data_IF_921386982780
#
_entry.id   IF_921386982780
#
_cell.length_a   1.000
_cell.length_b   1.000
_cell.length_c   1.000
_cell.angle_alpha   90.00
_cell.angle_beta   90.00
_cell.angle_gamma   90.00
#
_symmetry.space_group_name_H-M   'P 1'
#
loop_
_entity.id
_entity.type
_entity.pdbx_description
1 polymer ?
#
# COMPACT_ATOMS: atom_id res chain seq x y z
N UNK A 1 6.05 0.21 -2.28
CA UNK A 1 5.65 0.35 -1.09
C UNK A 1 3.88 0.73 -1.50
N UNK A 2 3.76 1.85 -2.08
CA UNK A 2 2.17 2.27 -2.21
C UNK A 2 1.29 0.62 -2.55
N UNK A 3 1.55 0.26 -3.57
CA UNK A 3 0.27 -1.25 -3.92
C UNK A 3 0.39 -2.03 -2.78
N UNK A 4 1.66 -2.41 -1.99
CA UNK A 4 1.05 -2.64 -0.99
C UNK A 4 0.59 -2.61 0.63
N UNK A 5 0.88 -1.27 0.35
CA UNK A 5 -0.09 -0.40 1.21
C UNK A 5 -1.78 -0.38 1.08
N UNK A 6 -1.94 0.06 -0.60
CA UNK A 6 -3.25 0.20 -0.70
C UNK A 6 -3.82 -1.50 -0.68
N UNK A 7 -2.86 -2.54 -1.00
CA UNK A 7 -3.60 -4.28 -0.34
C UNK A 7 -3.94 -4.54 0.79
N UNK A 8 -2.90 -3.89 1.74
CA UNK A 8 -3.30 -3.92 2.81
C UNK A 8 -4.79 -3.84 3.63
N UNK A 9 -5.00 -2.21 3.03
CA UNK A 9 -6.23 -1.49 2.80
C UNK A 9 -7.28 -2.15 2.59
N UNK A 10 -7.31 -2.79 1.50
CA UNK A 10 -7.83 -3.06 1.07
C UNK A 10 -9.46 -4.76 1.59
N UNK A 11 -7.92 -5.56 2.14
CA UNK A 11 -7.87 -6.93 3.10
C UNK A 11 -8.27 -6.78 4.24
N UNK A 12 -8.25 -5.55 5.29
CA UNK A 12 -8.02 -5.85 6.49
C UNK A 12 -9.82 -5.17 6.47
N UNK A 13 -10.43 -5.77 7.64
CA UNK A 13 -11.35 -5.18 8.01
C UNK A 13 -11.78 -3.93 8.11
N UNK A 14 -10.55 -3.24 8.94
CA UNK A 14 -10.95 -2.12 9.52
C UNK A 14 -9.91 -1.26 9.02
N UNK A 15 -9.54 0.02 8.36
CA UNK A 15 -8.82 1.11 8.22
C UNK A 15 -7.66 0.92 9.39
N UNK A 16 -8.05 0.92 10.39
CA UNK A 16 -7.30 0.62 11.81
C UNK A 16 -6.33 -0.38 11.85
N UNK A 17 -6.97 -1.17 11.47
CA UNK A 17 -5.89 -2.95 11.47
C UNK A 17 -5.35 -2.80 10.40
N UNK A 18 -5.44 -2.15 8.80
CA UNK A 18 -4.27 -2.28 8.16
C UNK A 18 -3.66 -1.03 8.75
N UNK A 19 -3.96 0.05 9.65
CA UNK A 19 -2.33 0.91 10.21
C UNK A 19 -1.97 0.14 11.05
N UNK A 20 -1.98 -0.55 11.68
CA UNK A 20 -1.43 -1.02 12.91
C UNK A 20 -0.54 -2.53 11.67
N UNK A 21 -0.85 -2.65 10.98
CA UNK A 21 -0.36 -4.24 10.23
C UNK A 21 0.89 -3.33 9.51
N UNK A 22 0.85 -2.44 8.55
CA UNK A 22 1.13 -1.59 8.13
C UNK A 22 2.31 -0.86 9.05
N UNK A 23 2.02 -0.26 10.01
CA UNK A 23 3.02 0.66 10.87
C UNK A 23 4.49 -0.75 11.08
N UNK A 24 4.01 -2.20 12.34
CA UNK A 24 4.16 -3.18 12.52
C UNK A 24 5.26 -3.98 11.53
N UNK A 25 4.65 -4.38 9.89
CA UNK A 25 5.64 -4.85 9.23
C UNK A 25 6.57 -3.39 8.34
N UNK A 26 6.44 -2.54 8.77
CA UNK A 26 7.90 -1.86 8.08
C UNK A 26 8.76 -1.49 8.68
N UNK A 27 8.26 -1.20 9.98
CA UNK A 27 9.17 -0.95 11.27
C UNK A 27 9.82 -2.23 11.73
N UNK A 28 9.15 -3.90 11.35
CA UNK A 28 10.05 -5.00 11.87
C UNK A 28 10.90 -5.29 10.66
N UNK A 29 10.75 -5.14 9.48
CA UNK A 29 11.38 -5.29 8.26
C UNK A 29 12.45 -4.70 7.17
N UNK A 30 11.11 -3.42 7.30
CA UNK A 30 12.48 -2.36 6.18
C UNK A 30 13.16 -1.87 6.93
N UNK A 31 14.84 -1.76 6.68
CA UNK A 31 16.39 -1.03 7.48
C UNK A 31 15.92 0.45 7.36
N UNK A 32 14.99 0.97 6.29
CA UNK A 32 15.02 2.57 6.75
C UNK A 32 13.29 2.65 7.26
N UNK A 33 12.99 1.37 8.26
CA UNK A 33 11.29 1.70 8.68
C UNK A 33 11.87 2.79 10.31
N UNK A 34 10.58 2.69 11.25
CA UNK A 34 10.78 4.30 12.53
C UNK A 34 11.18 4.80 11.83
N UNK A 35 10.71 5.37 11.01
CA UNK A 35 11.49 6.86 10.59
C UNK A 35 10.38 8.10 10.13
N UNK A 36 9.97 9.32 10.37
CA UNK A 36 8.80 10.12 10.00
C UNK A 36 8.93 9.98 8.29
N UNK A 37 9.15 9.83 7.67
CA UNK A 37 8.76 9.35 6.08
C UNK A 37 8.51 8.29 5.88
N UNK A 38 8.54 7.37 6.77
CA UNK A 38 7.96 5.49 6.74
C UNK A 38 6.80 5.84 7.19
N UNK A 39 6.47 6.77 8.71
CA UNK A 39 4.90 6.69 8.83
C UNK A 39 4.18 8.03 7.51
N UNK A 40 5.34 8.78 7.41
CA UNK A 40 4.36 9.63 6.31
C UNK A 40 3.44 8.85 4.81
N UNK A 41 4.52 8.28 4.47
CA UNK A 41 4.51 6.86 3.52
C UNK A 41 3.29 6.17 3.68
N UNK A 42 3.16 5.74 5.28
CA UNK A 42 2.00 4.16 5.05
C UNK A 42 0.61 5.48 5.27
N UNK A 43 0.17 7.08 6.13
CA UNK A 43 -0.82 7.77 6.08
C UNK A 43 -0.79 8.19 4.66
N UNK A 44 -0.15 8.44 3.80
CA UNK A 44 -0.41 8.64 2.09
C UNK A 44 -1.01 7.30 1.69
N UNK A 45 -0.90 6.14 2.07
CA UNK A 45 -1.89 5.10 1.49
C UNK A 45 -3.39 5.32 2.05
N UNK A 46 -3.71 5.82 3.17
CA UNK A 46 -4.97 6.57 3.77
C UNK A 46 -5.36 8.09 2.96
N UNK A 47 -4.37 8.33 2.19
CA UNK A 47 -4.95 9.51 1.58
C UNK A 47 -4.24 11.27 1.99
N UNK A 48 -3.56 10.61 3.07
CA UNK A 48 -2.61 12.07 3.59
C UNK A 48 -1.92 12.17 3.22
N UNK A 49 -1.81 13.49 2.33
CA UNK A 49 -1.12 14.58 1.29
C UNK A 49 -1.30 13.97 -0.12
N UNK A 50 -2.64 13.48 0.09
CA UNK A 50 -3.29 12.88 -1.64
C UNK A 50 -4.74 13.82 -1.93
N UNK A 51 -5.21 14.13 -3.38
CA UNK A 51 -5.86 14.52 -3.21
C UNK A 51 -7.43 13.55 -3.30
N UNK A 52 -8.46 14.02 -3.53
CA UNK A 52 -9.61 13.04 -3.99
C UNK A 52 -9.18 12.16 -4.98
N UNK A 53 -9.99 10.80 -5.35
CA UNK A 53 -9.98 10.22 -6.35
C UNK A 53 -11.35 9.95 -6.75
N UNK A 54 -12.18 9.93 -7.84
CA UNK A 54 -12.71 9.76 -8.49
C UNK A 54 -12.75 8.50 -9.57
N UNK A 55 -14.02 7.46 -9.94
CA UNK A 55 -15.07 7.59 -8.67
C UNK A 55 -14.86 7.12 -7.08
N UNK A 56 -16.15 7.25 -6.63
CA UNK A 56 -16.15 6.54 -5.08
C UNK A 56 -15.61 4.88 -5.80
N UNK A 57 -15.55 4.72 -4.34
CA UNK A 57 -15.37 3.08 -4.53
C UNK A 57 -15.24 1.97 -3.40
N UNK A 58 -15.87 1.01 -3.40
CA UNK A 58 -15.94 0.35 -1.94
C UNK A 58 -14.58 -0.21 -1.73
N UNK A 59 -14.87 -0.33 0.00
CA UNK A 59 -13.72 -0.02 0.89
C UNK A 59 -12.70 1.70 0.87
N UNK A 60 -12.87 1.53 -0.30
CA UNK A 60 -11.15 3.43 -0.40
C UNK A 60 -12.32 4.16 -0.44
N UNK A 61 -13.91 4.10 -0.37
CA UNK A 61 -13.85 5.69 -0.85
C UNK A 61 -13.63 6.62 -1.68
N UNK A 62 -13.26 7.79 -1.59
CA UNK A 62 -12.29 8.36 -2.64
C UNK A 62 -10.71 8.71 -2.38
N UNK A 63 -10.07 7.42 -1.58
CA UNK A 63 -8.55 7.31 -1.65
C UNK A 63 -8.15 6.71 -2.40
N UNK A 64 -7.20 7.15 -3.70
CA UNK A 64 -6.64 6.31 -4.55
C UNK A 64 -6.17 5.28 -4.62
N UNK A 65 -7.15 4.58 -5.81
CA UNK A 65 -7.54 2.94 -5.80
C UNK A 65 -5.65 2.65 -6.68
N UNK A 66 -5.74 1.72 -6.58
CA UNK A 66 -4.20 0.51 -7.00
C UNK A 66 -4.49 -0.42 -7.80
N UNK A 67 -4.21 -1.16 -8.79
CA UNK A 67 -4.43 -2.49 -8.81
C UNK A 67 -3.26 -2.73 -9.80
N UNK A 68 -3.21 -4.39 -9.15
CA UNK A 68 -2.16 -5.44 -10.03
C UNK A 68 -1.78 -5.27 -11.45
N UNK A 69 -2.94 -4.91 -12.44
CA UNK A 69 -2.87 -4.94 -13.20
C UNK A 69 -2.56 -4.08 -14.00
N UNK A 70 -2.88 -2.44 -13.51
CA UNK A 70 -2.63 -0.93 -13.82
C UNK A 70 -1.04 -1.02 -13.35
N UNK A 71 -0.17 -1.65 -12.25
CA UNK A 71 1.19 -1.88 -11.70
C UNK A 71 1.58 -2.49 -12.79
N UNK A 72 1.33 -3.84 -13.14
CA UNK A 72 1.75 -4.35 -14.47
C UNK A 72 1.92 -3.82 -16.02
N UNK A 73 0.75 -2.72 -16.58
CA UNK A 73 1.14 -2.41 -17.28
C UNK A 73 2.68 -1.08 -17.29
N UNK A 74 3.04 -0.90 -16.20
CA UNK A 74 4.17 0.03 -16.04
C UNK A 74 5.33 -0.61 -15.70
N UNK A 75 5.29 -1.74 -14.90
CA UNK A 75 6.40 -2.64 -14.65
C UNK A 75 6.43 -4.11 -14.42
N UNK A 76 7.39 -4.79 -15.42
CA UNK A 76 7.15 -6.25 -15.50
C UNK A 76 6.96 -7.00 -14.16
N UNK A 77 5.30 -7.13 -13.88
CA UNK A 77 5.47 -7.98 -12.88
C UNK A 77 5.81 -9.26 -12.29
N UNK A 78 5.76 -9.89 -13.71
CA UNK A 78 6.22 -11.39 -13.98
C UNK A 78 7.89 -11.61 -13.33
N UNK A 79 8.82 -10.52 -13.79
CA UNK A 79 10.44 -10.90 -13.32
C UNK A 79 10.05 -10.12 -11.95
N UNK A 80 9.32 -9.53 -11.21
CA UNK A 80 9.43 -9.01 -10.21
C UNK A 80 9.38 -10.01 -9.37
N UNK A 81 8.40 -11.02 -9.30
CA UNK A 81 7.58 -12.39 -8.85
C UNK A 81 8.64 -13.22 -8.98
N UNK A 82 9.27 -13.59 -10.41
CA UNK A 82 10.21 -14.62 -10.18
C UNK A 82 11.43 -14.37 -9.44
N UNK A 83 11.85 -12.94 -8.92
CA UNK A 83 12.95 -13.08 -8.58
C UNK A 83 13.14 -13.31 -6.97
N UNK A 84 11.73 -12.91 -6.59
CA UNK A 84 11.21 -12.41 -4.94
C UNK A 84 10.02 -13.74 -4.65
N UNK A 85 9.74 -14.45 -5.53
CA UNK A 85 8.39 -15.46 -4.85
C UNK A 85 9.62 -16.48 -3.88
N UNK A 86 8.85 -17.32 -2.80
CA UNK A 86 9.48 -18.29 -2.61
C UNK A 86 9.66 -19.17 -2.91
N UNK A 87 11.13 -20.17 -2.75
CA UNK A 87 11.69 -21.12 -3.69
C UNK A 87 10.59 -22.10 -3.24
#
# INVERSE_FOLDING_TARGET
RMLWGKKVLQWSARPQDALAALIELNNRYALDGRNPNSYSGIFWVFGRFDRAWGPERPVFGKVRYMTSESTARKLSTATYIRRFAPR
#
